data_IF_047904279271
#
_entry.id   IF_047904279271
#
_cell.length_a   1.000
_cell.length_b   1.000
_cell.length_c   1.000
_cell.angle_alpha   90.00
_cell.angle_beta   90.00
_cell.angle_gamma   90.00
#
_symmetry.space_group_name_H-M   'P 1'
#
loop_
_entity.id
_entity.type
_entity.pdbx_description
1 polymer ?
#
# COMPACT_ATOMS: atom_id res chain seq x y z
N UNK A 1 44.10 28.78 78.92
CA UNK A 1 44.86 27.91 77.93
C UNK A 1 44.81 29.07 76.79
N UNK A 2 46.31 29.11 76.20
CA UNK A 2 46.65 29.74 75.43
C UNK A 2 46.48 28.91 74.31
N UNK A 3 45.99 28.76 73.57
CA UNK A 3 45.94 27.58 72.63
C UNK A 3 47.11 27.92 71.43
N UNK A 4 47.53 28.85 71.15
CA UNK A 4 48.50 28.87 70.20
C UNK A 4 49.60 28.22 70.94
N UNK A 5 50.60 29.05 72.07
CA UNK A 5 51.32 28.12 72.90
C UNK A 5 51.45 26.08 73.06
N UNK A 6 50.02 25.71 72.77
CA UNK A 6 50.07 24.38 73.28
C UNK A 6 50.00 23.61 72.03
N UNK A 7 50.02 24.61 70.89
CA UNK A 7 50.13 23.91 69.59
C UNK A 7 51.65 23.92 68.86
N UNK A 8 52.14 25.01 69.36
CA UNK A 8 53.68 25.01 69.15
C UNK A 8 54.37 23.88 69.90
N UNK A 9 54.22 24.10 71.55
CA UNK A 9 54.66 22.66 72.03
C UNK A 9 54.49 20.99 71.43
N UNK A 10 53.33 21.17 70.76
CA UNK A 10 53.06 19.92 70.46
C UNK A 10 53.78 19.43 69.10
N UNK A 11 53.63 20.64 68.12
CA UNK A 11 54.69 20.95 67.10
C UNK A 11 56.18 20.04 67.50
N UNK A 12 56.72 21.08 68.39
CA UNK A 12 58.11 20.75 68.61
C UNK A 12 57.97 19.57 69.34
N UNK A 13 57.31 19.05 69.86
CA UNK A 13 57.32 17.70 70.68
C UNK A 13 57.36 16.42 69.28
N UNK A 14 56.77 16.97 68.45
CA UNK A 14 56.53 15.67 66.91
C UNK A 14 57.71 15.75 66.14
N UNK A 15 58.28 17.05 66.38
CA UNK A 15 60.16 17.23 65.71
C UNK A 15 60.86 16.49 66.54
N UNK A 16 61.06 16.54 67.77
CA UNK A 16 61.87 15.93 68.84
C UNK A 16 61.92 14.67 68.74
N UNK A 17 60.45 13.78 68.68
CA UNK A 17 60.25 12.58 68.24
C UNK A 17 60.66 11.64 67.41
N UNK A 18 61.09 12.88 66.44
CA UNK A 18 61.93 12.51 65.18
C UNK A 18 61.25 12.27 63.96
N UNK A 19 59.96 12.89 64.08
CA UNK A 19 58.73 12.99 63.37
C UNK A 19 59.58 14.17 62.11
N UNK A 20 58.88 13.45 60.79
CA UNK A 20 59.12 14.41 59.54
C UNK A 20 58.00 14.23 58.47
N UNK A 21 57.86 15.99 57.91
CA UNK A 21 57.01 15.82 57.27
C UNK A 21 57.47 15.26 55.35
N UNK A 22 56.58 14.57 55.60
CA UNK A 22 56.49 13.87 54.11
C UNK A 22 55.56 14.87 53.34
N UNK A 23 55.54 15.41 52.10
CA UNK A 23 54.75 16.50 50.95
C UNK A 23 54.62 15.31 49.90
N UNK A 24 53.80 14.85 49.37
CA UNK A 24 53.59 13.78 48.73
C UNK A 24 53.31 14.85 47.45
N UNK A 25 53.68 14.71 45.90
CA UNK A 25 53.57 14.46 44.88
C UNK A 25 52.13 14.87 44.29
N UNK A 26 51.71 15.32 43.88
CA UNK A 26 49.66 15.45 43.19
C UNK A 26 50.16 14.39 42.47
N UNK A 27 48.92 13.55 41.76
CA UNK A 27 48.91 12.60 40.93
C UNK A 27 48.40 13.50 39.53
N UNK A 28 49.18 12.68 38.48
CA UNK A 28 48.61 12.96 36.50
C UNK A 28 47.26 12.22 36.96
N UNK A 29 46.21 12.74 36.33
CA UNK A 29 44.87 11.46 35.72
C UNK A 29 45.57 10.73 34.83
N UNK A 30 44.90 9.84 34.37
CA UNK A 30 44.98 9.03 33.13
C UNK A 30 43.50 8.30 32.58
N UNK A 31 43.19 9.04 31.37
CA UNK A 31 41.92 8.71 31.10
C UNK A 31 41.80 7.06 31.06
N UNK A 32 39.98 6.28 31.46
CA UNK A 32 40.55 4.96 31.48
C UNK A 32 40.11 4.55 29.66
N UNK A 33 40.69 3.44 28.97
CA UNK A 33 40.58 2.70 28.33
C UNK A 33 38.82 2.50 27.74
N UNK A 34 38.41 2.13 26.10
CA UNK A 34 37.24 2.65 25.85
C UNK A 34 37.40 0.73 26.19
N UNK A 35 35.67 0.75 26.84
CA UNK A 35 35.36 -1.04 26.68
C UNK A 35 35.03 -1.06 25.14
N UNK A 36 35.03 -2.19 25.38
CA UNK A 36 34.54 -3.68 23.81
C UNK A 36 33.83 -4.57 24.52
N UNK A 37 32.44 -4.38 23.25
CA UNK A 37 31.64 -5.49 23.81
C UNK A 37 31.58 -6.96 23.26
N UNK A 38 31.80 -7.53 23.50
CA UNK A 38 32.36 -9.17 23.19
C UNK A 38 31.41 -9.40 21.51
N UNK A 39 32.01 -10.61 21.11
CA UNK A 39 31.84 -10.60 19.68
C UNK A 39 30.19 -11.59 20.00
N UNK A 40 29.51 -11.26 18.67
CA UNK A 40 27.96 -12.17 19.08
C UNK A 40 28.27 -13.58 19.01
N UNK A 41 27.96 -14.32 20.01
CA UNK A 41 27.96 -15.96 20.16
C UNK A 41 27.31 -16.82 19.05
N UNK A 42 28.23 -17.32 17.88
CA UNK A 42 27.29 -18.56 17.12
C UNK A 42 26.25 -19.11 17.70
N UNK A 43 24.97 -18.88 16.85
CA UNK A 43 23.71 -19.43 17.11
C UNK A 43 23.85 -21.43 17.02
N UNK A 44 23.70 -22.07 17.87
CA UNK A 44 23.42 -23.06 18.17
C UNK A 44 22.52 -23.61 16.14
N UNK A 45 23.18 -24.67 15.86
CA UNK A 45 22.38 -25.44 15.04
C UNK A 45 21.12 -25.88 15.57
N UNK A 46 19.74 -25.37 14.87
CA UNK A 46 18.51 -26.30 15.03
C UNK A 46 18.75 -27.35 14.91
N UNK A 47 18.24 -28.69 15.55
CA UNK A 47 18.00 -30.09 15.04
C UNK A 47 17.37 -30.12 13.61
N UNK A 48 17.38 -30.82 12.95
CA UNK A 48 16.31 -31.02 11.59
C UNK A 48 15.02 -31.59 12.16
N UNK A 49 13.78 -30.50 12.64
CA UNK A 49 12.81 -31.68 12.78
C UNK A 49 12.25 -32.17 11.53
N UNK A 50 11.59 -32.89 11.67
CA UNK A 50 10.77 -33.89 10.95
C UNK A 50 9.64 -33.16 10.92
N UNK A 51 9.37 -32.13 9.70
CA UNK A 51 8.19 -31.04 9.74
C UNK A 51 6.80 -32.08 9.91
N UNK A 52 6.40 -32.36 10.80
CA UNK A 52 5.00 -32.80 10.91
C UNK A 52 3.79 -31.95 10.39
N UNK A 53 2.93 -32.22 9.17
CA UNK A 53 1.96 -31.20 8.89
C UNK A 53 1.23 -30.85 10.10
N UNK A 54 1.22 -29.06 10.24
CA UNK A 54 0.83 -28.50 11.26
C UNK A 54 -0.96 -29.36 11.15
N UNK A 55 -1.51 -29.62 12.30
CA UNK A 55 -3.14 -29.92 12.05
C UNK A 55 -3.66 -28.82 11.54
N UNK A 56 -3.86 -27.44 11.49
CA UNK A 56 -4.36 -26.41 10.74
C UNK A 56 -3.48 -26.81 9.07
N UNK A 57 -2.95 -26.89 9.01
CA UNK A 57 -2.19 -27.18 7.21
C UNK A 57 -2.98 -28.03 6.33
N UNK A 58 -3.02 -29.37 7.26
CA UNK A 58 -3.99 -30.25 7.13
C UNK A 58 -5.46 -30.13 6.62
N UNK A 59 -5.64 -29.18 7.49
CA UNK A 59 -7.53 -28.94 7.25
C UNK A 59 -7.79 -28.06 6.39
N UNK A 60 -6.47 -27.13 5.98
CA UNK A 60 -5.86 -25.99 5.00
C UNK A 60 -6.41 -26.91 3.83
N UNK A 61 -5.76 -27.70 3.52
CA UNK A 61 -5.21 -28.53 2.21
C UNK A 61 -6.62 -29.69 1.92
N UNK A 62 -7.40 -30.07 2.68
CA UNK A 62 -8.71 -30.88 2.64
C UNK A 62 -10.01 -29.82 2.35
N UNK A 63 -10.17 -28.48 2.82
CA UNK A 63 -11.01 -27.35 2.85
C UNK A 63 -10.55 -27.16 0.82
N UNK A 64 -8.90 -27.01 0.64
CA UNK A 64 -8.88 -26.38 -0.32
C UNK A 64 -8.91 -27.62 -1.88
N UNK A 65 -9.02 -28.82 -1.26
CA UNK A 65 -9.44 -29.81 -2.02
C UNK A 65 -10.64 -30.15 -2.61
N UNK A 66 -11.79 -28.97 -1.22
CA UNK A 66 -13.11 -29.26 -1.67
C UNK A 66 -13.54 -28.32 -2.47
N UNK A 67 -13.14 -27.23 -2.23
CA UNK A 67 -12.92 -26.02 -3.09
C UNK A 67 -13.03 -26.00 -4.63
N UNK A 68 -11.94 -26.96 -5.01
CA UNK A 68 -11.35 -27.05 -5.75
C UNK A 68 -12.23 -28.17 -6.46
N UNK A 69 -12.87 -28.97 -6.25
CA UNK A 69 -13.65 -29.92 -6.72
C UNK A 69 -15.43 -29.03 -7.21
N UNK A 70 -15.64 -27.87 -6.43
CA UNK A 70 -16.72 -27.00 -6.45
C UNK A 70 -16.29 -25.88 -7.51
N UNK A 71 -15.25 -26.11 -7.68
CA UNK A 71 -14.47 -24.95 -8.18
C UNK A 71 -15.11 -25.01 -9.71
N UNK A 72 -14.96 -26.57 -10.29
CA UNK A 72 -14.71 -27.49 -11.68
C UNK A 72 -16.35 -27.10 -12.30
N UNK A 73 -16.98 -26.98 -11.54
CA UNK A 73 -18.69 -27.28 -11.48
C UNK A 73 -19.48 -25.64 -11.51
N UNK A 74 -19.06 -24.63 -10.28
CA UNK A 74 -19.49 -23.69 -10.05
C UNK A 74 -18.58 -22.45 -10.13
N UNK A 75 -19.86 -21.38 -10.18
CA UNK A 75 -18.92 -19.82 -10.12
C UNK A 75 -18.59 -19.37 -8.30
N UNK A 76 -17.32 -18.82 -8.42
CA UNK A 76 -17.18 -18.44 -6.98
C UNK A 76 -17.93 -18.20 -6.10
N UNK A 77 -18.79 -17.13 -7.07
CA UNK A 77 -20.29 -16.76 -6.09
C UNK A 77 -21.12 -17.55 -5.37
N UNK A 78 -21.69 -18.62 -5.95
CA UNK A 78 -22.46 -19.64 -5.78
C UNK A 78 -21.63 -20.47 -4.44
N UNK A 79 -20.14 -20.92 -4.70
CA UNK A 79 -19.72 -21.60 -3.89
C UNK A 79 -19.01 -20.67 -2.55
N UNK A 80 -19.74 -19.21 -2.68
CA UNK A 80 -19.22 -18.58 -1.51
C UNK A 80 -20.82 -18.91 -0.78
N UNK A 81 -21.56 -18.47 -1.43
CA UNK A 81 -23.11 -18.69 -0.86
C UNK A 81 -23.36 -20.56 -0.31
N UNK A 82 -22.75 -20.93 -0.70
CA UNK A 82 -22.95 -22.65 -0.05
C UNK A 82 -22.16 -22.91 0.81
N UNK A 83 -20.71 -22.13 1.75
CA UNK A 83 -19.84 -22.36 2.50
C UNK A 83 -20.08 -20.93 3.04
N UNK A 84 -21.27 -20.42 3.11
CA UNK A 84 -21.00 -19.15 3.90
C UNK A 84 -19.19 -18.51 4.10
N UNK A 85 -18.76 -18.42 2.91
CA UNK A 85 -17.21 -17.71 2.85
C UNK A 85 -17.51 -16.19 2.21
N UNK A 86 -16.72 -15.40 2.31
CA UNK A 86 -16.35 -14.42 1.18
C UNK A 86 -15.78 -14.58 -0.10
N UNK A 87 -16.08 -14.14 -0.79
CA UNK A 87 -15.60 -14.23 -2.36
C UNK A 87 -13.86 -14.15 -1.98
N UNK A 88 -13.54 -13.01 -1.39
CA UNK A 88 -12.18 -12.80 -1.08
C UNK A 88 -11.05 -13.94 -0.59
N UNK A 89 -11.53 -14.62 0.50
CA UNK A 89 -11.29 -15.43 1.09
C UNK A 89 -10.90 -16.83 0.35
N UNK A 90 -11.87 -17.01 -0.64
CA UNK A 90 -11.92 -18.00 -2.09
C UNK A 90 -10.85 -18.05 -3.45
N UNK A 91 -11.12 -16.47 -3.65
CA UNK A 91 -9.59 -16.23 -4.34
C UNK A 91 -8.54 -16.40 -3.62
N UNK A 92 -7.98 -15.93 -2.97
CA UNK A 92 -6.78 -16.46 -1.47
C UNK A 92 -6.73 -17.87 -1.70
N UNK A 93 -7.55 -18.31 -1.81
CA UNK A 93 -7.35 -20.17 -1.40
C UNK A 93 -7.03 -20.55 -2.86
N UNK A 94 -8.05 -19.92 -4.44
CA UNK A 94 -7.53 -20.33 -5.54
C UNK A 94 -6.30 -20.10 -6.21
N UNK A 95 -5.62 -18.81 -5.70
CA UNK A 95 -4.38 -18.46 -5.96
C UNK A 95 -3.33 -18.92 -5.18
N UNK A 96 -3.52 -19.72 -4.22
CA UNK A 96 -2.42 -20.17 -3.60
C UNK A 96 -2.39 -21.77 -4.01
N UNK A 97 -3.38 -22.81 -4.49
CA UNK A 97 -3.67 -23.86 -4.82
C UNK A 97 -3.58 -23.73 -6.28
N UNK A 98 -3.95 -23.09 -7.14
CA UNK A 98 -3.64 -22.19 -8.73
C UNK A 98 -4.74 -23.19 -9.58
N UNK A 99 -5.80 -23.61 -8.69
CA UNK A 99 -6.98 -23.67 -9.63
C UNK A 99 -7.97 -22.32 -9.76
N UNK A 100 -8.89 -22.28 -10.89
CA UNK A 100 -9.84 -20.91 -10.91
C UNK A 100 -11.45 -21.68 -10.94
N UNK A 101 -12.22 -20.57 -10.25
CA UNK A 101 -14.02 -20.46 -11.12
C UNK A 101 -14.48 -20.97 -12.15
N UNK A 102 -15.22 -21.63 -12.28
CA UNK A 102 -16.16 -21.72 -13.57
C UNK A 102 -16.45 -19.92 -14.04
N UNK A 103 -16.55 -19.92 -14.81
CA UNK A 103 -16.61 -18.38 -15.54
C UNK A 103 -18.54 -18.30 -15.15
N UNK A 104 -19.35 -17.25 -15.03
CA UNK A 104 -20.71 -16.96 -15.10
C UNK A 104 -20.72 -16.84 -16.99
N UNK A 105 -21.48 -17.38 -17.34
CA UNK A 105 -22.06 -17.46 -18.85
C UNK A 105 -22.11 -15.89 -18.97
N UNK A 106 -21.48 -15.10 -20.23
CA UNK A 106 -21.64 -13.63 -20.47
C UNK A 106 -22.75 -13.35 -20.57
N UNK A 107 -23.55 -12.92 -19.45
CA UNK A 107 -24.59 -11.76 -19.70
C UNK A 107 -24.56 -11.06 -21.19
N UNK A 108 -25.35 -11.37 -22.37
CA UNK A 108 -25.67 -10.34 -23.43
C UNK A 108 -26.14 -9.28 -22.95
N UNK A 109 -25.47 -8.24 -23.31
CA UNK A 109 -25.54 -6.98 -22.84
C UNK A 109 -26.72 -6.61 -24.16
N UNK A 110 -27.79 -5.88 -23.28
CA UNK A 110 -29.47 -5.66 -23.93
C UNK A 110 -28.82 -5.02 -24.86
N UNK A 111 -28.97 -5.24 -26.65
CA UNK A 111 -28.59 -5.22 -27.42
C UNK A 111 -29.87 -3.74 -28.00
N UNK A 112 -28.68 -2.78 -28.03
CA UNK A 112 -29.22 -1.50 -28.27
C UNK A 112 -30.24 -0.99 -29.42
N UNK A 113 -31.55 -1.17 -29.62
CA UNK A 113 -32.53 -0.66 -30.88
C UNK A 113 -31.99 -0.15 -31.75
N UNK A 114 -31.33 -0.60 -32.63
CA UNK A 114 -30.88 0.31 -33.33
C UNK A 114 -31.55 1.33 -34.52
N UNK A 115 -33.02 1.30 -34.47
CA UNK A 115 -34.01 2.34 -34.30
C UNK A 115 -34.31 3.51 -33.69
N UNK A 116 -34.18 3.02 -32.22
CA UNK A 116 -34.34 3.95 -31.55
C UNK A 116 -32.98 5.07 -31.27
N UNK A 117 -31.77 4.34 -31.65
CA UNK A 117 -30.78 5.10 -31.64
C UNK A 117 -30.85 6.33 -32.47
N UNK A 118 -30.81 5.47 -33.90
CA UNK A 118 -31.16 6.43 -35.38
C UNK A 118 -32.02 7.47 -35.08
N UNK A 119 -33.36 7.23 -34.25
CA UNK A 119 -34.24 8.32 -33.91
C UNK A 119 -33.68 9.53 -32.97
N UNK A 120 -32.97 9.26 -32.42
CA UNK A 120 -31.96 10.07 -31.03
C UNK A 120 -31.25 10.77 -31.81
N UNK A 121 -30.15 9.80 -32.94
CA UNK A 121 -29.14 10.46 -33.65
C UNK A 121 -30.02 11.71 -34.59
N UNK A 122 -30.74 11.62 -35.24
CA UNK A 122 -31.33 12.42 -35.90
C UNK A 122 -32.05 13.68 -35.40
N UNK A 123 -32.54 13.53 -33.86
CA UNK A 123 -32.79 14.84 -33.29
C UNK A 123 -31.83 15.60 -32.50
N UNK A 124 -31.00 14.97 -32.61
CA UNK A 124 -29.43 15.63 -32.22
C UNK A 124 -28.93 15.92 -33.46
N UNK A 125 -28.32 15.56 -34.77
CA UNK A 125 -28.52 16.24 -35.86
C UNK A 125 -28.97 17.15 -36.27
N UNK A 126 -30.61 17.29 -35.90
CA UNK A 126 -30.83 19.01 -36.18
C UNK A 126 -30.69 19.92 -35.07
N UNK A 127 -30.71 19.39 -34.02
CA UNK A 127 -29.93 19.86 -32.59
C UNK A 127 -28.35 20.44 -33.21
N UNK A 128 -28.02 19.93 -33.57
CA UNK A 128 -26.53 20.53 -33.48
C UNK A 128 -26.17 21.42 -34.96
N UNK A 129 -26.98 21.02 -36.10
CA UNK A 129 -27.13 22.28 -37.17
C UNK A 129 -28.04 23.49 -36.76
N UNK A 130 -28.69 23.62 -35.72
CA UNK A 130 -29.02 24.69 -35.19
C UNK A 130 -28.23 25.69 -34.62
N UNK A 131 -27.47 24.89 -33.68
CA UNK A 131 -25.96 25.67 -32.69
C UNK A 131 -25.48 25.70 -34.12
N UNK A 132 -25.05 25.62 -34.87
CA UNK A 132 -24.11 25.38 -35.96
C UNK A 132 -24.47 26.81 -36.46
N UNK A 133 -25.65 26.90 -37.18
CA UNK A 133 -26.09 28.32 -37.73
C UNK A 133 -26.00 29.34 -36.61
N UNK A 134 -26.21 29.31 -35.71
CA UNK A 134 -26.06 30.30 -34.60
C UNK A 134 -24.71 30.33 -34.44
N UNK A 135 -23.63 30.14 -35.17
CA UNK A 135 -22.11 30.14 -34.97
C UNK A 135 -21.34 29.82 -33.70
N UNK A 136 -21.96 28.22 -33.25
CA UNK A 136 -21.18 28.22 -32.22
C UNK A 136 -19.84 26.77 -32.90
N UNK A 137 -18.71 27.02 -32.28
CA UNK A 137 -17.91 26.25 -32.50
C UNK A 137 -18.63 24.55 -31.82
N UNK A 138 -17.60 23.83 -32.37
CA UNK A 138 -18.04 21.98 -32.21
C UNK A 138 -17.90 21.70 -30.57
N UNK A 139 -16.88 22.50 -30.18
CA UNK A 139 -16.78 22.15 -28.73
C UNK A 139 -17.93 23.12 -28.20
N UNK A 140 -18.25 24.22 -28.51
CA UNK A 140 -19.40 24.86 -27.43
C UNK A 140 -20.78 24.26 -27.39
N UNK A 141 -21.24 23.79 -29.04
CA UNK A 141 -22.22 22.57 -29.29
C UNK A 141 -21.87 21.67 -28.30
N UNK A 142 -21.05 20.86 -27.86
CA UNK A 142 -20.87 19.52 -27.15
C UNK A 142 -21.15 19.87 -25.71
N UNK A 143 -21.05 21.20 -24.83
CA UNK A 143 -20.87 21.24 -23.43
C UNK A 143 -22.23 22.21 -23.61
N UNK A 144 -22.94 22.67 -24.67
CA UNK A 144 -24.40 22.95 -24.81
C UNK A 144 -25.32 21.19 -24.62
N UNK A 145 -24.90 20.47 -25.21
CA UNK A 145 -25.54 19.64 -25.36
C UNK A 145 -25.27 18.22 -24.43
N UNK A 146 -24.65 18.47 -23.29
CA UNK A 146 -24.13 17.23 -23.04
C UNK A 146 -23.30 15.98 -22.82
N UNK A 147 -23.05 15.88 -24.77
CA UNK A 147 -22.49 15.23 -25.51
C UNK A 147 -20.99 14.78 -25.35
N UNK A 148 -20.56 13.65 -25.50
CA UNK A 148 -19.14 13.34 -25.32
C UNK A 148 -18.70 13.29 -27.31
N UNK A 149 -17.38 14.03 -27.52
CA UNK A 149 -16.96 14.14 -28.57
C UNK A 149 -16.88 12.44 -29.54
N UNK A 150 -16.86 11.30 -29.31
CA UNK A 150 -16.93 10.50 -30.06
C UNK A 150 -18.84 10.10 -30.34
N UNK A 151 -19.28 10.59 -29.87
CA UNK A 151 -20.66 10.45 -30.32
C UNK A 151 -21.22 12.20 -31.16
N UNK A 152 -20.10 13.29 -31.03
CA UNK A 152 -20.23 13.82 -32.07
C UNK A 152 -20.29 13.58 -32.96
N UNK A 153 -18.70 13.49 -33.64
CA UNK A 153 -18.29 12.98 -34.41
C UNK A 153 -18.96 11.88 -35.34
N UNK A 154 -19.45 10.78 -34.37
CA UNK A 154 -20.32 9.94 -34.95
C UNK A 154 -21.51 10.11 -35.93
N UNK A 155 -21.90 11.34 -35.36
CA UNK A 155 -23.38 11.99 -35.58
C UNK A 155 -23.04 13.05 -36.85
N UNK A 156 -21.53 13.82 -36.84
CA UNK A 156 -21.36 14.24 -37.90
C UNK A 156 -20.56 13.49 -39.69
N UNK A 157 -20.24 12.57 -38.90
CA UNK A 157 -19.70 11.64 -40.14
C UNK A 157 -21.41 11.15 -41.07
N UNK A 158 -22.15 10.87 -40.01
CA UNK A 158 -23.79 10.20 -40.49
C UNK A 158 -24.22 11.19 -41.00
N UNK A 159 -24.38 12.21 -40.85
CA UNK A 159 -25.49 13.74 -41.43
C UNK A 159 -24.99 14.09 -42.20
N UNK A 160 -23.19 14.15 -42.54
CA UNK A 160 -22.65 15.32 -43.27
C UNK A 160 -22.51 15.93 -43.05
N UNK A 161 -22.73 16.50 -41.58
CA UNK A 161 -22.91 18.08 -41.13
C UNK A 161 -21.08 18.86 -41.01
N UNK A 162 -21.01 19.65 -41.75
CA UNK A 162 -19.31 20.37 -41.31
C UNK A 162 -19.62 21.45 -40.28
N UNK A 163 -18.71 21.55 -39.27
CA UNK A 163 -18.86 22.65 -38.65
C UNK A 163 -18.10 23.59 -40.00
N UNK A 164 -18.25 25.12 -39.45
CA UNK A 164 -16.90 26.41 -40.00
C UNK A 164 -15.69 25.93 -39.39
N UNK A 165 -14.35 26.23 -39.78
CA UNK A 165 -13.27 25.56 -38.41
C UNK A 165 -12.99 27.11 -38.35
N UNK A 166 -13.81 27.54 -36.96
CA UNK A 166 -13.08 28.49 -36.63
C UNK A 166 -11.76 28.81 -35.81
N UNK A 167 -10.88 29.04 -36.63
CA UNK A 167 -9.19 28.88 -36.15
C UNK A 167 -9.22 30.38 -35.88
N UNK A 168 -9.89 30.87 -34.70
CA UNK A 168 -9.75 32.21 -33.92
C UNK A 168 -8.79 31.57 -33.15
N UNK A 169 -7.21 32.04 -33.21
CA UNK A 169 -6.32 32.36 -32.71
C UNK A 169 -5.85 33.44 -32.02
N UNK A 170 -6.64 34.31 -31.20
CA UNK A 170 -6.02 35.26 -30.71
C UNK A 170 -4.77 35.19 -29.33
#
# INVERSE_FOLDING_TARGET
MNQSIDLEAAKAAFFASGGQLIVLEGFTYRPLPQRKHPEPKPKRAKPAAHKSEHPQQSRARTRAAQIAELAKTMTCGEVAKLLGETKGALWGVAAREGFRFCKPPRQVQPVKDAAAQEAADRELAERIIALRDEGMSRCKATAVLGIGNRKLERILAAYKINFPLQRYRG
#
